data_IF_616178554142
#
_entry.id   IF_616178554142
#
_cell.length_a   1.000
_cell.length_b   1.000
_cell.length_c   1.000
_cell.angle_alpha   90.00
_cell.angle_beta   90.00
_cell.angle_gamma   90.00
#
_symmetry.space_group_name_H-M   'P 1'
#
loop_
_entity.id
_entity.type
_entity.pdbx_description
1 polymer ?
#
# COMPACT_ATOMS: atom_id res chain seq x y z
N UNK A 1 -0.15 -61.42 8.14
CA UNK A 1 0.00 -61.18 6.52
C UNK A 1 -0.61 -60.09 6.20
N UNK A 2 -2.02 -59.80 7.17
CA UNK A 2 -3.01 -58.44 7.26
C UNK A 2 -2.44 -57.35 8.10
N UNK A 3 -1.43 -57.36 8.87
CA UNK A 3 -0.84 -56.23 9.81
C UNK A 3 -0.09 -54.88 8.80
N UNK A 4 0.55 -55.65 7.61
CA UNK A 4 1.85 -55.16 6.98
C UNK A 4 0.87 -54.59 5.92
N UNK A 5 -0.08 -54.48 5.59
CA UNK A 5 -1.26 -53.91 4.50
C UNK A 5 -1.74 -52.79 5.25
N UNK A 6 -2.06 -52.63 5.79
CA UNK A 6 -2.55 -51.69 6.95
C UNK A 6 -1.53 -50.40 7.31
N UNK A 7 -0.26 -51.19 7.97
CA UNK A 7 0.46 -49.93 8.14
C UNK A 7 1.51 -49.49 6.63
N UNK A 8 1.26 -49.98 5.47
CA UNK A 8 1.46 -49.46 4.22
C UNK A 8 0.60 -48.46 4.13
N UNK A 9 -0.52 -49.16 3.86
CA UNK A 9 -1.65 -48.06 3.45
C UNK A 9 -1.68 -46.73 4.51
N UNK A 10 -1.68 -46.68 5.53
CA UNK A 10 -1.39 -45.80 7.02
C UNK A 10 -0.32 -44.64 6.50
N UNK A 11 0.92 -45.04 6.10
CA UNK A 11 1.99 -44.45 5.50
C UNK A 11 2.18 -43.74 4.59
N UNK A 12 1.55 -44.66 3.44
CA UNK A 12 0.97 -44.28 2.07
C UNK A 12 0.11 -42.78 2.42
N UNK A 13 -0.99 -42.68 3.23
CA UNK A 13 -1.68 -41.93 3.09
C UNK A 13 -0.95 -40.57 3.69
N UNK A 14 -0.53 -40.99 5.31
CA UNK A 14 0.17 -39.98 5.91
C UNK A 14 1.48 -38.97 4.91
N UNK A 15 2.08 -39.76 4.30
CA UNK A 15 2.89 -39.02 2.87
C UNK A 15 1.87 -38.09 2.07
N UNK A 16 1.37 -38.63 1.52
CA UNK A 16 0.47 -37.71 0.66
C UNK A 16 -0.27 -36.66 1.01
N UNK A 17 -1.02 -36.93 2.25
CA UNK A 17 -1.28 -35.79 3.38
C UNK A 17 0.02 -34.39 3.33
N UNK A 18 1.12 -35.01 3.71
CA UNK A 18 2.25 -33.91 4.09
C UNK A 18 2.29 -33.50 2.86
N UNK A 19 2.52 -34.12 1.38
CA UNK A 19 2.98 -33.19 0.06
C UNK A 19 1.62 -32.54 0.01
N UNK A 20 0.50 -32.77 0.35
CA UNK A 20 -0.37 -31.38 -0.73
C UNK A 20 -0.90 -30.43 0.65
N UNK A 21 0.09 -30.26 1.85
CA UNK A 21 0.25 -29.51 3.18
C UNK A 21 1.34 -28.72 2.50
N UNK A 22 2.53 -29.18 2.19
CA UNK A 22 3.60 -28.37 2.02
C UNK A 22 3.32 -27.89 0.62
N UNK A 23 2.09 -28.51 -0.40
CA UNK A 23 1.98 -27.62 -1.89
C UNK A 23 1.34 -26.71 -1.51
N UNK A 24 0.60 -26.52 -0.36
CA UNK A 24 -0.32 -25.45 0.16
C UNK A 24 0.37 -24.07 0.24
N UNK A 25 1.12 -24.66 1.43
CA UNK A 25 2.23 -23.68 2.03
C UNK A 25 3.03 -23.04 1.19
N UNK A 26 3.68 -23.53 0.34
CA UNK A 26 4.28 -23.45 -1.05
C UNK A 26 3.52 -22.14 -1.86
N UNK A 27 2.64 -22.03 -2.14
CA UNK A 27 1.79 -21.62 -3.08
C UNK A 27 1.46 -20.46 -2.28
N UNK A 28 1.02 -20.43 -0.94
CA UNK A 28 1.20 -19.71 0.09
C UNK A 28 2.33 -18.66 0.17
N UNK A 29 3.12 -19.01 0.19
CA UNK A 29 4.39 -18.24 0.73
C UNK A 29 4.49 -17.79 -0.48
N UNK A 30 4.83 -18.71 -2.25
CA UNK A 30 4.98 -17.26 -3.79
C UNK A 30 4.00 -16.59 -3.79
N UNK A 31 2.38 -16.72 -3.21
CA UNK A 31 1.66 -15.40 -3.30
C UNK A 31 1.95 -14.60 -2.40
N UNK A 32 2.08 -14.43 -1.16
CA UNK A 32 2.90 -13.61 -0.43
C UNK A 32 3.91 -12.65 -1.15
N UNK A 33 4.63 -13.39 -1.24
CA UNK A 33 6.07 -12.76 -1.58
C UNK A 33 5.80 -11.93 -3.26
N UNK A 34 4.90 -11.88 -3.92
CA UNK A 34 4.40 -11.42 -4.95
C UNK A 34 3.39 -9.87 -4.52
N UNK A 35 2.95 -10.39 -3.91
CA UNK A 35 1.83 -9.14 -2.97
C UNK A 35 2.51 -8.33 -1.89
N UNK A 36 4.01 -8.66 -1.30
CA UNK A 36 4.38 -7.97 -1.10
C UNK A 36 5.58 -6.89 -1.93
N UNK A 37 5.87 -7.74 -3.13
CA UNK A 37 6.45 -6.99 -4.12
C UNK A 37 5.74 -5.87 -4.55
N UNK A 38 3.92 -6.07 -4.86
CA UNK A 38 3.54 -5.39 -5.40
C UNK A 38 3.31 -4.32 -5.16
N UNK A 39 2.99 -4.53 -3.75
CA UNK A 39 2.61 -3.42 -2.32
C UNK A 39 3.87 -2.52 -2.37
N UNK A 40 4.73 -2.95 -2.26
CA UNK A 40 6.24 -2.21 -2.52
C UNK A 40 6.05 -1.30 -3.55
N UNK A 41 6.27 -1.60 -4.66
CA UNK A 41 5.76 -1.24 -5.83
C UNK A 41 4.87 0.10 -5.69
N UNK A 42 4.08 -0.18 -5.70
CA UNK A 42 2.76 0.90 -5.28
C UNK A 42 3.17 1.92 -4.31
N UNK A 43 3.64 1.35 -3.31
CA UNK A 43 4.66 2.65 -1.92
C UNK A 43 4.68 3.30 -2.75
N UNK A 44 6.21 2.72 -3.73
CA UNK A 44 7.17 3.77 -4.37
C UNK A 44 6.87 4.95 -5.60
N UNK A 45 5.34 4.38 -6.05
CA UNK A 45 4.85 4.95 -7.33
C UNK A 45 4.43 5.98 -6.53
N UNK A 46 3.66 6.11 -4.99
CA UNK A 46 2.75 6.77 -4.33
C UNK A 46 3.49 7.67 -3.91
N UNK A 47 5.03 7.45 -3.94
CA UNK A 47 5.62 8.33 -3.39
C UNK A 47 6.63 9.35 -4.13
N UNK A 48 6.74 9.01 -5.54
CA UNK A 48 7.48 9.39 -6.88
C UNK A 48 6.22 10.51 -6.83
N UNK A 49 5.04 9.87 -7.04
CA UNK A 49 4.07 10.90 -7.23
C UNK A 49 3.80 12.26 -6.32
N UNK A 50 3.51 11.97 -5.10
CA UNK A 50 3.80 12.98 -4.19
C UNK A 50 4.78 14.01 -4.07
N UNK A 51 6.18 13.02 -4.14
CA UNK A 51 7.65 14.02 -4.75
C UNK A 51 7.55 15.61 -5.48
N UNK A 52 6.96 14.78 -6.72
CA UNK A 52 6.36 15.54 -7.80
C UNK A 52 4.69 16.33 -7.90
N UNK A 53 4.27 16.19 -6.99
CA UNK A 53 3.20 17.16 -6.44
C UNK A 53 3.76 18.37 -5.81
N UNK A 54 4.46 18.06 -5.00
CA UNK A 54 5.50 19.18 -4.04
C UNK A 54 5.93 20.23 -4.77
N UNK A 55 7.05 19.02 -5.63
CA UNK A 55 8.27 19.96 -6.24
C UNK A 55 7.18 20.95 -7.32
N UNK A 56 6.48 20.26 -7.99
CA UNK A 56 5.48 21.03 -8.91
C UNK A 56 4.84 22.57 -8.26
N UNK A 57 4.21 21.98 -7.58
CA UNK A 57 3.50 23.03 -7.15
C UNK A 57 4.26 24.20 -6.19
N UNK A 58 5.38 23.85 -5.46
CA UNK A 58 5.85 24.79 -4.99
C UNK A 58 7.28 25.91 -5.92
N UNK A 59 6.98 25.05 -7.33
CA UNK A 59 7.71 26.21 -8.35
C UNK A 59 6.92 26.69 -8.99
N UNK A 60 5.66 26.33 -8.80
CA UNK A 60 4.31 27.53 -9.59
C UNK A 60 4.52 28.82 -8.62
N UNK A 61 5.12 30.17 -9.41
CA UNK A 61 5.02 31.30 -8.64
C UNK A 61 3.70 31.97 -7.56
N UNK A 62 2.59 31.36 -8.33
CA UNK A 62 1.28 31.87 -7.90
C UNK A 62 0.79 31.24 -6.81
N UNK A 63 0.28 31.98 -6.15
CA UNK A 63 -0.51 31.31 -4.96
C UNK A 63 -1.64 29.82 -5.59
N UNK A 64 -1.46 29.01 -4.70
CA UNK A 64 -2.14 27.59 -5.06
C UNK A 64 -2.73 27.48 -4.05
N UNK A 65 -4.47 27.26 -3.62
CA UNK A 65 -5.46 26.84 -2.33
C UNK A 65 -6.02 25.80 -3.92
N UNK A 66 -6.19 24.58 -2.48
CA UNK A 66 -7.47 23.51 -2.98
C UNK A 66 -8.74 23.57 -2.02
N UNK A 67 -9.68 22.83 -2.52
CA UNK A 67 -10.87 22.69 -1.59
C UNK A 67 -11.04 21.77 -1.68
N UNK A 68 -12.21 21.07 -0.88
CA UNK A 68 -12.77 20.35 -0.90
C UNK A 68 -14.52 20.66 -1.30
N UNK A 69 -15.14 19.69 -1.39
CA UNK A 69 -16.62 20.08 -2.58
C UNK A 69 -17.62 20.96 -1.74
N UNK A 70 -16.97 21.19 0.02
CA UNK A 70 -17.47 22.10 0.63
C UNK A 70 -16.64 23.57 0.97
N UNK A 71 -15.71 23.52 -0.07
CA UNK A 71 -15.15 24.74 -0.54
C UNK A 71 -14.43 24.94 1.11
N UNK A 72 -13.78 23.96 1.68
CA UNK A 72 -12.46 23.86 2.58
C UNK A 72 -11.26 23.66 2.44
N UNK A 73 -10.31 24.43 2.82
CA UNK A 73 -8.93 23.92 2.39
C UNK A 73 -8.65 22.87 2.60
N UNK A 74 -8.13 22.28 1.24
CA UNK A 74 -7.37 20.74 1.88
C UNK A 74 -5.87 20.86 1.60
N UNK A 75 -5.76 22.15 0.82
CA UNK A 75 -4.21 22.11 0.07
C UNK A 75 -3.66 23.66 0.24
N UNK A 76 -2.44 23.97 0.69
CA UNK A 76 -1.67 25.04 0.50
C UNK A 76 -0.07 24.83 -0.43
N UNK A 77 -0.08 25.70 -1.53
CA UNK A 77 1.45 25.94 -2.02
C UNK A 77 2.14 26.61 -1.10
N UNK A 78 3.74 26.78 -0.97
CA UNK A 78 4.77 27.89 0.10
C UNK A 78 4.59 29.03 -0.14
N UNK A 79 4.08 29.61 -1.49
CA UNK A 79 3.73 30.69 -2.07
C UNK A 79 2.30 31.27 -1.48
N UNK A 80 1.16 30.19 -1.74
CA UNK A 80 -0.36 30.80 -0.56
C UNK A 80 -0.19 30.52 0.54
N UNK A 81 1.01 29.78 1.15
CA UNK A 81 1.23 30.10 2.76
C UNK A 81 1.92 31.31 2.87
N UNK A 82 2.88 31.91 2.16
CA UNK A 82 3.44 33.10 2.16
C UNK A 82 2.63 34.22 2.14
N UNK A 83 1.70 34.24 1.17
CA UNK A 83 1.02 35.67 0.97
C UNK A 83 -0.60 35.63 1.61
N UNK A 84 -1.11 34.34 2.27
CA UNK A 84 -1.95 34.63 2.92
C UNK A 84 -1.77 34.37 4.45
N UNK A 85 -0.57 34.32 4.76
CA UNK A 85 -0.17 34.36 6.44
C UNK A 85 -0.46 32.90 6.90
N UNK A 86 -0.88 31.86 6.32
CA UNK A 86 -1.82 30.59 7.06
C UNK A 86 -0.60 29.61 6.68
N UNK A 87 0.02 28.77 7.51
CA UNK A 87 0.60 27.54 7.37
C UNK A 87 -0.60 26.78 6.76
N UNK A 88 -0.30 24.95 6.23
CA UNK A 88 -1.10 24.36 6.21
C UNK A 88 -2.41 24.31 7.30
N UNK A 89 -1.45 23.66 8.20
CA UNK A 89 -2.08 23.20 9.32
C UNK A 89 -2.33 23.80 9.96
N UNK A 90 -2.71 25.29 9.92
CA UNK A 90 -3.70 26.04 10.28
C UNK A 90 -4.84 26.42 9.53
N UNK A 91 -4.47 26.20 8.06
CA UNK A 91 -5.85 26.50 7.40
C UNK A 91 -6.49 25.02 6.86
N UNK A 92 -5.96 23.53 6.87
CA UNK A 92 -6.60 22.86 6.98
C UNK A 92 -7.93 22.88 7.78
N UNK A 93 -9.20 22.40 6.67
CA UNK A 93 -10.62 22.05 6.77
C UNK A 93 -11.27 23.67 7.17
N UNK A 94 -10.79 24.51 7.42
CA UNK A 94 -11.06 26.31 7.18
C UNK A 94 -11.85 26.17 6.38
N UNK A 95 -13.08 26.76 5.88
CA UNK A 95 -13.85 27.40 4.72
C UNK A 95 -12.66 28.58 4.20
N UNK A 96 -12.76 28.72 3.05
CA UNK A 96 -12.14 29.18 1.99
C UNK A 96 -12.95 30.74 2.13
#
# INVERSE_FOLDING_TARGET
>A
MSDDFEDQRLQSAALKNIEVILAARQRAERELVSAKDALERRTAELQQQREWFEVTLASIGDAVITTDLEARVTFLNPVAEAMTGWVLRDALGKPL
#
